data_IF_816897482580
#
_entry.id   IF_816897482580
#
_cell.length_a   1.000
_cell.length_b   1.000
_cell.length_c   1.000
_cell.angle_alpha   90.00
_cell.angle_beta   90.00
_cell.angle_gamma   90.00
#
_symmetry.space_group_name_H-M   'P 1'
#
loop_
_entity.id
_entity.type
_entity.pdbx_description
1 polymer ?
#
# COMPACT_ATOMS: atom_id res chain seq x y z
N UNK A 1 -10.22 6.81 4.41
CA UNK A 1 -9.90 5.69 5.17
C UNK A 1 -9.56 4.58 4.31
N UNK A 2 -8.62 3.64 4.39
CA UNK A 2 -8.82 2.69 3.72
C UNK A 2 -8.84 1.12 4.74
N UNK A 3 -9.69 0.58 4.34
CA UNK A 3 -10.07 -0.61 5.29
C UNK A 3 -10.21 -1.89 4.14
N UNK A 4 -10.23 -2.74 4.49
CA UNK A 4 -10.16 -4.57 3.58
C UNK A 4 -9.07 -4.57 2.38
N UNK A 5 -9.16 -4.43 1.48
CA UNK A 5 -8.09 -4.78 0.06
C UNK A 5 -8.30 -3.46 -0.82
N UNK A 6 -6.97 -3.12 -1.34
CA UNK A 6 -6.37 -2.55 -2.11
C UNK A 6 -6.02 -2.88 -3.23
N UNK A 7 -6.35 -3.22 -3.99
CA UNK A 7 -5.72 -3.40 -5.54
C UNK A 7 -4.90 -2.32 -6.42
N UNK A 8 -3.88 -1.84 -7.01
CA UNK A 8 -3.73 -1.36 -8.09
C UNK A 8 -2.71 -1.65 -9.08
N UNK A 9 -2.48 -1.42 -10.29
CA UNK A 9 -1.39 -1.77 -11.45
C UNK A 9 -2.08 -2.99 -11.65
N UNK A 10 -3.16 -3.37 -11.55
CA UNK A 10 -3.82 -4.22 -11.86
C UNK A 10 -3.67 -4.77 -13.35
N UNK A 11 -3.47 -3.91 -14.72
CA UNK A 11 -2.81 -3.84 -15.77
C UNK A 11 -1.17 -4.32 -15.95
N UNK A 12 -0.49 -4.59 -14.90
CA UNK A 12 0.62 -4.73 -14.79
C UNK A 12 1.66 -3.07 -14.52
N UNK A 13 1.16 -2.00 -14.29
CA UNK A 13 1.49 -0.29 -14.38
C UNK A 13 2.13 -0.73 -12.71
N UNK A 14 3.62 -0.34 -12.84
CA UNK A 14 4.58 -0.71 -11.84
C UNK A 14 4.63 0.77 -11.30
N UNK A 15 4.49 1.85 -11.97
CA UNK A 15 4.55 2.89 -11.33
C UNK A 15 3.43 3.97 -10.60
N UNK A 16 2.17 2.93 -10.66
CA UNK A 16 1.22 3.23 -9.85
C UNK A 16 1.11 3.28 -8.58
N UNK A 17 0.71 4.35 -7.52
CA UNK A 17 0.87 4.47 -6.40
C UNK A 17 -0.71 4.43 -5.67
N UNK A 18 -0.78 4.21 -4.29
CA UNK A 18 -1.85 4.27 -3.20
C UNK A 18 -1.61 5.25 -2.09
N UNK A 19 -2.76 5.91 -2.33
CA UNK A 19 -2.44 7.20 -1.46
C UNK A 19 -3.96 6.60 -0.46
N UNK A 20 -3.64 7.25 1.09
CA UNK A 20 -4.58 7.19 2.47
C UNK A 20 -4.42 8.14 2.99
N UNK A 21 -5.50 8.53 3.72
CA UNK A 21 -5.27 8.94 5.06
C UNK A 21 -5.05 8.74 6.38
N UNK A 22 -5.71 7.60 5.95
CA UNK A 22 -5.43 6.14 7.38
C UNK A 22 -5.71 4.70 7.16
N UNK A 23 -4.52 4.69 6.89
CA UNK A 23 -3.95 2.75 6.19
C UNK A 23 -4.48 1.91 7.48
N UNK A 24 -5.50 0.85 6.85
CA UNK A 24 -6.18 -0.02 7.74
C UNK A 24 -6.13 -1.22 6.97
N UNK A 25 -5.45 -1.43 6.11
CA UNK A 25 -5.38 -2.43 4.78
C UNK A 25 -5.13 -4.20 5.61
N UNK A 26 -6.30 -4.57 4.96
CA UNK A 26 -6.36 -6.39 5.47
C UNK A 26 -5.25 -6.79 3.93
N UNK A 27 -5.06 -6.33 2.90
CA UNK A 27 -4.02 -6.45 2.15
C UNK A 27 -4.33 -4.77 1.00
N UNK A 28 -3.04 -4.85 0.91
CA UNK A 28 -2.22 -3.92 -0.33
C UNK A 28 -1.73 -4.72 -1.22
N UNK A 29 -2.17 -4.92 -2.80
CA UNK A 29 -1.29 -5.09 -4.37
C UNK A 29 -1.08 -3.51 -5.03
N UNK A 30 -0.15 -4.07 -5.51
CA UNK A 30 0.57 -2.96 -6.61
C UNK A 30 1.18 -3.63 -7.56
N UNK A 31 0.90 -4.17 -8.80
CA UNK A 31 1.18 -4.63 -10.04
C UNK A 31 1.69 -6.46 -9.96
N UNK A 32 0.52 -6.77 -9.13
CA UNK A 32 0.74 -8.38 -8.37
C UNK A 32 1.80 -8.59 -6.99
N UNK A 33 2.66 -7.88 -7.07
CA UNK A 33 3.58 -7.90 -5.18
C UNK A 33 2.43 -7.38 -4.38
N UNK A 34 2.13 -8.19 -3.75
CA UNK A 34 0.87 -7.74 -2.16
C UNK A 34 1.63 -8.17 -0.57
N UNK A 35 1.23 -7.12 -0.29
CA UNK A 35 1.21 -7.44 1.71
C UNK A 35 -0.22 -7.69 2.21
N UNK A 36 -0.13 -8.41 3.30
CA UNK A 36 -1.31 -9.02 4.38
C UNK A 36 -1.14 -7.83 5.22
N UNK A 37 -1.78 -7.86 5.95
CA UNK A 37 -2.04 -6.76 7.02
C UNK A 37 -0.94 -6.71 8.40
N UNK A 38 -0.55 -8.01 8.52
CA UNK A 38 0.37 -8.30 9.32
C UNK A 38 2.26 -7.47 8.51
N UNK A 39 2.58 -7.59 7.39
CA UNK A 39 3.79 -7.72 6.26
C UNK A 39 3.63 -5.57 6.94
N UNK A 40 2.73 -4.91 7.03
CA UNK A 40 2.42 -3.46 6.98
C UNK A 40 3.00 -3.16 8.14
N UNK A 41 3.98 -2.30 8.12
CA UNK A 41 4.61 -1.64 9.26
C UNK A 41 3.65 -1.01 10.46
N UNK A 42 3.70 -1.50 11.70
CA UNK A 42 2.88 -1.33 12.48
C UNK A 42 2.71 0.57 13.06
N UNK A 43 3.92 1.07 12.64
CA UNK A 43 4.02 2.86 12.32
C UNK A 43 3.00 3.49 11.82
N UNK A 44 2.49 2.84 10.49
CA UNK A 44 1.78 3.43 9.37
C UNK A 44 0.27 2.96 9.73
N UNK A 45 -0.42 2.08 10.30
CA UNK A 45 -1.29 1.77 10.16
C UNK A 45 -1.95 2.98 11.45
N UNK A 46 -3.11 3.04 10.59
CA UNK A 46 -4.27 4.41 11.00
C UNK A 46 -3.95 5.52 10.62
N UNK A 47 -2.38 5.72 9.93
CA UNK A 47 -1.48 7.18 9.91
C UNK A 47 -1.83 7.90 8.01
N UNK A 48 -1.62 8.62 7.87
CA UNK A 48 -1.87 9.36 5.98
C UNK A 48 -0.66 8.62 5.81
N UNK A 49 -0.27 7.37 4.48
CA UNK A 49 0.39 6.96 3.87
C UNK A 49 0.14 6.79 2.41
N UNK A 50 1.65 6.50 2.10
CA UNK A 50 1.97 6.78 0.10
C UNK A 50 2.49 4.86 0.47
N UNK A 51 1.87 4.14 -0.61
CA UNK A 51 2.01 2.60 -0.95
C UNK A 51 2.56 2.81 -2.79
N UNK A 52 4.19 2.51 -2.62
CA UNK A 52 4.40 1.98 -3.77
C UNK A 52 5.42 0.77 -4.40
N UNK A 53 6.22 0.65 -5.74
CA UNK A 53 6.58 -0.37 -5.91
C UNK A 53 8.17 0.54 -6.18
N UNK A 54 9.09 -0.18 -5.30
CA UNK A 54 10.09 0.54 -5.66
C UNK A 54 11.40 -0.76 -5.62
N UNK A 55 12.11 -0.68 -6.72
CA UNK A 55 12.61 -2.11 -6.94
C UNK A 55 12.47 -3.60 -6.82
N UNK A 56 10.97 -3.45 -7.15
CA UNK A 56 9.95 -4.48 -6.77
C UNK A 56 9.76 -4.94 -5.39
N UNK A 57 9.93 -3.91 -4.91
CA UNK A 57 9.10 -4.50 -3.66
C UNK A 57 8.44 -3.40 -3.27
N UNK A 58 7.52 -3.65 -2.68
CA UNK A 58 6.22 -2.97 -1.89
C UNK A 58 7.15 -2.13 -0.73
N UNK A 59 6.47 -0.75 -0.94
CA UNK A 59 7.43 0.37 0.01
C UNK A 59 5.93 0.99 0.71
N UNK A 60 5.98 1.55 1.77
CA UNK A 60 4.88 2.88 2.18
C UNK A 60 5.60 4.01 3.14
N UNK A 61 5.05 5.03 2.82
CA UNK A 61 5.97 6.04 3.32
C UNK A 61 5.00 7.20 3.79
N UNK A 62 5.39 7.97 4.82
CA UNK A 62 4.02 8.91 5.53
C UNK A 62 3.70 10.07 4.50
N UNK A 63 2.39 10.07 4.74
CA UNK A 63 1.83 12.03 3.94
C UNK A 63 2.07 12.69 4.38
N UNK A 64 3.53 13.36 4.17
CA UNK A 64 3.57 14.93 4.59
C UNK A 64 2.71 15.97 4.07
#
# INVERSE_FOLDING_TARGET
MMRGRALAGASGDRETQIFCTNLMAELVSIAGEYWLSDQIPAEFYGKAARLQLVENALTVQPLN
#
